data_IF_206189782100
#
_entry.id   IF_206189782100
#
_cell.length_a   1.000
_cell.length_b   1.000
_cell.length_c   1.000
_cell.angle_alpha   90.00
_cell.angle_beta   90.00
_cell.angle_gamma   90.00
#
_symmetry.space_group_name_H-M   'P 1'
#
loop_
_entity.id
_entity.type
_entity.pdbx_description
1 polymer ?
#
# COMPACT_ATOMS: atom_id res chain seq x y z
N UNK A 1 9.61 22.19 4.79
CA UNK A 1 8.57 21.58 4.23
C UNK A 1 9.07 21.37 3.18
N UNK A 2 9.12 19.92 3.08
CA UNK A 2 9.35 19.41 1.53
C UNK A 2 7.93 18.32 1.69
N UNK A 3 7.37 18.69 0.71
CA UNK A 3 6.85 18.39 -0.88
C UNK A 3 7.05 17.41 -1.36
N UNK A 4 5.03 16.86 -1.71
CA UNK A 4 4.91 16.40 -2.75
C UNK A 4 5.75 15.53 -3.63
N UNK A 5 6.71 14.39 -3.58
CA UNK A 5 7.50 14.10 -4.05
C UNK A 5 7.43 12.55 -3.92
N UNK A 6 5.47 11.87 -3.98
CA UNK A 6 5.51 10.75 -4.12
C UNK A 6 4.48 10.17 -4.78
N UNK A 7 3.78 11.50 -5.61
CA UNK A 7 3.09 11.45 -6.40
C UNK A 7 3.14 10.80 -7.50
N UNK A 8 3.48 9.37 -8.05
CA UNK A 8 3.71 9.15 -9.32
C UNK A 8 5.17 9.31 -10.06
N UNK A 9 5.67 8.12 -10.60
CA UNK A 9 6.66 8.48 -12.02
C UNK A 9 7.81 8.39 -11.36
N UNK A 10 8.70 7.61 -10.57
CA UNK A 10 9.83 6.63 -10.76
C UNK A 10 9.24 5.11 -10.67
N UNK A 11 10.07 5.26 -11.95
CA UNK A 11 10.39 3.33 -12.28
C UNK A 11 11.09 3.58 -10.86
N UNK A 12 10.03 2.10 -10.30
CA UNK A 12 10.71 1.64 -8.69
C UNK A 12 10.89 0.20 -8.83
N UNK A 13 11.74 -0.31 -10.43
CA UNK A 13 11.62 -1.73 -10.45
C UNK A 13 11.92 -2.10 -9.22
N UNK A 14 13.34 -1.73 -8.30
CA UNK A 14 13.72 -2.49 -7.17
C UNK A 14 12.99 -1.82 -5.62
N UNK A 15 12.11 -0.72 -5.77
CA UNK A 15 11.58 -0.69 -4.50
C UNK A 15 10.86 -2.03 -3.54
N UNK A 16 11.64 -2.20 -2.41
CA UNK A 16 11.17 -3.64 -2.15
C UNK A 16 9.89 -2.88 -0.63
N UNK A 17 9.74 -1.71 -0.52
CA UNK A 17 9.11 -0.57 0.26
C UNK A 17 8.35 0.14 -0.17
N UNK A 18 6.28 0.19 -0.01
CA UNK A 18 6.24 1.61 -0.85
C UNK A 18 5.24 1.57 0.21
N UNK A 19 4.80 2.89 0.59
CA UNK A 19 3.91 3.64 1.52
C UNK A 19 2.97 4.44 0.57
N UNK A 20 1.70 4.25 0.48
CA UNK A 20 0.46 5.03 0.19
C UNK A 20 -0.39 6.25 1.18
N UNK A 21 -0.29 7.46 1.23
CA UNK A 21 -0.82 8.27 2.31
C UNK A 21 -2.09 9.12 1.74
N UNK A 22 -3.00 8.72 1.71
CA UNK A 22 -4.70 9.54 1.32
C UNK A 22 -4.66 8.49 -0.06
N UNK A 23 -6.49 8.10 -0.36
CA UNK A 23 -6.71 7.10 -0.91
C UNK A 23 -8.02 8.10 -1.98
N UNK A 24 -7.61 8.61 -3.04
CA UNK A 24 -8.02 9.23 -3.76
C UNK A 24 -7.44 9.47 -5.35
N UNK A 25 -7.20 8.07 -5.98
CA UNK A 25 -6.35 7.71 -6.66
C UNK A 25 -6.54 6.92 -7.94
N UNK A 26 -6.83 7.76 -9.18
CA UNK A 26 -7.27 6.89 -10.28
C UNK A 26 -8.01 5.61 -10.29
N UNK A 27 -8.73 5.26 -11.25
CA UNK A 27 -9.18 3.52 -11.39
C UNK A 27 -8.62 2.62 -10.49
N UNK A 28 -10.02 1.70 -9.86
CA UNK A 28 -8.74 0.42 -9.69
C UNK A 28 -8.08 0.00 -10.28
N UNK A 29 -8.40 -0.13 -12.25
CA UNK A 29 -7.50 -0.83 -12.70
C UNK A 29 -5.87 -0.38 -12.66
N UNK A 30 -6.06 1.10 -12.17
CA UNK A 30 -4.58 2.23 -12.53
C UNK A 30 -4.29 1.65 -11.14
N UNK A 31 -4.62 1.52 -10.10
CA UNK A 31 -4.37 1.11 -8.33
C UNK A 31 -3.68 -0.79 -8.43
N UNK A 32 -4.40 -1.10 -9.35
CA UNK A 32 -4.11 -2.57 -9.41
C UNK A 32 -2.91 -2.99 -9.99
N UNK A 33 -2.90 -2.13 -11.23
CA UNK A 33 -1.46 -2.52 -12.07
C UNK A 33 -0.17 -1.71 -11.60
N UNK A 34 -0.24 -0.52 -10.63
CA UNK A 34 0.51 0.22 -10.22
C UNK A 34 1.18 -0.80 -8.37
N UNK A 35 0.14 -1.28 -8.20
CA UNK A 35 0.63 -2.48 -6.84
C UNK A 35 1.47 -4.03 -7.73
N UNK A 36 0.85 -4.18 -8.71
CA UNK A 36 1.95 -5.29 -9.55
C UNK A 36 3.03 -5.17 -9.70
N UNK A 37 3.40 -4.20 -9.94
CA UNK A 37 4.60 -3.50 -10.58
C UNK A 37 5.35 -3.37 -8.64
N UNK A 38 4.94 -2.96 -8.05
CA UNK A 38 5.76 -2.84 -6.43
C UNK A 38 5.98 -3.80 -6.28
N UNK A 39 4.87 -5.58 -5.86
CA UNK A 39 4.57 -6.33 -5.45
C UNK A 39 5.25 -7.82 -5.84
N UNK A 40 5.84 -7.46 -7.14
CA UNK A 40 6.71 -8.37 -7.80
C UNK A 40 8.07 -8.92 -7.05
N UNK A 41 8.42 -10.02 -6.91
CA UNK A 41 9.22 -11.12 -6.27
C UNK A 41 10.51 -10.37 -7.31
N UNK A 42 11.30 -9.88 -5.91
CA UNK A 42 12.84 -9.85 -6.45
C UNK A 42 13.96 -10.50 -7.00
N UNK A 43 14.29 -10.04 -8.00
CA UNK A 43 15.57 -10.69 -8.22
C UNK A 43 16.56 -11.52 -7.14
N UNK A 44 16.87 -11.03 -5.87
CA UNK A 44 17.78 -11.37 -4.75
C UNK A 44 16.52 -11.66 -3.77
N UNK A 45 15.52 -12.02 -4.25
CA UNK A 45 14.25 -13.31 -3.30
C UNK A 45 13.79 -12.19 -1.81
N UNK A 46 13.88 -10.79 -2.29
CA UNK A 46 13.90 -10.22 -0.81
C UNK A 46 11.75 -10.15 -1.56
N UNK A 47 11.40 -9.95 -0.59
CA UNK A 47 10.28 -9.67 -0.64
C UNK A 47 9.71 -7.94 -0.64
N UNK A 48 8.34 -8.16 -1.14
CA UNK A 48 8.10 -6.68 -1.12
C UNK A 48 6.61 -5.96 -0.22
N UNK A 49 7.26 -5.22 0.30
CA UNK A 49 5.72 -4.76 1.25
C UNK A 49 5.05 -3.37 0.69
N UNK A 50 3.71 -3.31 0.82
CA UNK A 50 3.07 -2.34 0.94
C UNK A 50 1.92 -1.84 1.82
N UNK A 51 1.74 -0.35 2.41
CA UNK A 51 1.82 -0.31 3.79
C UNK A 51 0.86 1.32 2.60
N UNK A 52 -0.45 0.93 3.32
CA UNK A 52 -1.78 2.25 2.99
C UNK A 52 -1.82 2.70 4.17
N UNK A 53 -1.66 4.00 4.49
CA UNK A 53 -2.52 4.60 5.74
C UNK A 53 -4.09 5.08 5.06
N UNK A 54 -4.96 4.59 6.06
CA UNK A 54 -6.73 4.73 6.19
C UNK A 54 -6.51 5.12 7.12
N UNK A 55 -7.58 6.72 6.51
CA UNK A 55 -8.53 7.56 8.00
C UNK A 55 -9.39 7.26 8.35
N UNK A 56 -9.62 6.74 9.28
CA UNK A 56 -10.34 5.74 10.28
C UNK A 56 -12.11 6.69 9.97
N UNK A 57 -13.02 6.04 9.98
CA UNK A 57 -14.58 7.44 9.72
C UNK A 57 -14.29 7.99 8.24
N UNK A 58 -13.94 7.95 7.79
CA UNK A 58 -13.65 8.74 5.78
C UNK A 58 -13.71 7.53 5.06
N UNK A 59 -13.86 8.17 3.90
CA UNK A 59 -14.57 7.48 2.36
C UNK A 59 -12.70 6.86 1.87
N UNK A 60 -11.83 6.76 2.61
CA UNK A 60 -10.65 5.93 2.53
C UNK A 60 -11.07 4.16 3.46
N UNK A 61 -11.59 4.45 4.11
CA UNK A 61 -11.83 3.10 4.28
C UNK A 61 -12.61 2.02 3.40
N UNK A 62 -13.42 2.74 2.87
CA UNK A 62 -14.38 2.10 1.72
C UNK A 62 -13.36 1.49 0.68
N UNK A 63 -12.44 2.68 -0.08
CA UNK A 63 -11.43 2.66 -0.70
C UNK A 63 -10.29 1.30 -0.53
N UNK A 64 -9.66 1.29 1.28
CA UNK A 64 -8.95 0.27 2.08
C UNK A 64 -9.57 -1.13 1.76
N UNK A 65 -10.96 -1.48 1.75
CA UNK A 65 -11.91 -2.53 1.47
C UNK A 65 -12.18 -2.85 0.61
N UNK A 66 -11.85 -2.54 -0.52
CA UNK A 66 -12.02 -3.18 -2.18
C UNK A 66 -10.61 -3.30 -2.32
N UNK A 67 -9.65 -2.47 -2.04
CA UNK A 67 -8.31 -2.56 -2.38
C UNK A 67 -8.32 -4.25 -1.73
N UNK A 68 -8.07 -4.51 -0.37
CA UNK A 68 -8.12 -5.97 0.58
C UNK A 68 -8.44 -6.81 -0.22
N UNK A 69 -9.93 -6.23 -0.63
CA UNK A 69 -10.71 -7.95 -1.69
C UNK A 69 -9.82 -8.08 -3.00
N UNK A 70 -9.10 -7.45 -3.92
CA UNK A 70 -9.04 -6.91 -4.80
C UNK A 70 -7.40 -7.89 -4.61
N UNK A 71 -6.76 -7.44 -3.66
CA UNK A 71 -5.67 -8.04 -2.92
C UNK A 71 -5.44 -9.42 -2.66
N UNK A 72 -6.44 -9.72 -1.83
CA UNK A 72 -6.64 -10.97 -1.39
C UNK A 72 -7.64 -11.92 -2.75
N UNK A 73 -7.83 -11.48 -3.40
CA UNK A 73 -8.52 -12.64 -4.86
C UNK A 73 -6.76 -12.85 -5.79
N UNK A 74 -6.24 -12.15 -5.56
CA UNK A 74 -4.78 -12.05 -6.14
C UNK A 74 -3.77 -13.38 -5.58
N UNK A 75 -4.39 -13.51 -3.98
CA UNK A 75 -3.61 -14.34 -3.59
C UNK A 75 -2.30 -13.54 -2.42
N UNK A 76 -2.16 -12.29 -2.34
CA UNK A 76 -1.38 -11.41 -1.74
C UNK A 76 -1.93 -11.66 -0.23
N UNK A 77 -1.07 -11.93 0.77
CA UNK A 77 -1.13 -11.31 2.75
C UNK A 77 -1.40 -10.00 2.91
N UNK A 78 -2.62 -9.69 3.32
CA UNK A 78 -3.28 -8.76 3.81
C UNK A 78 -3.39 -8.89 5.47
N UNK A 79 -2.77 -7.51 5.69
CA UNK A 79 -3.11 -6.81 7.25
C UNK A 79 -3.39 -5.77 7.73
N UNK A 80 -4.37 -5.29 8.71
CA UNK A 80 -5.23 -4.35 8.94
C UNK A 80 -4.52 -4.18 10.44
N UNK A 81 -3.78 -2.69 10.70
CA UNK A 81 -2.86 -2.83 12.26
C UNK A 81 -4.10 -1.68 12.15
N UNK A 82 -3.91 -1.54 14.02
CA UNK A 82 -4.34 0.13 14.03
C UNK A 82 -3.51 1.12 14.45
N UNK A 83 -3.31 2.35 14.85
CA UNK A 83 -2.64 3.03 14.09
C UNK A 83 -1.99 3.42 15.81
N UNK A 84 -3.09 3.02 16.69
CA UNK A 84 -2.69 3.30 18.28
C UNK A 84 -1.27 1.81 18.24
N UNK A 85 -1.48 1.07 18.18
CA UNK A 85 -0.14 -0.24 17.98
C UNK A 85 0.85 -0.10 16.91
N UNK A 86 0.75 0.68 16.22
CA UNK A 86 2.03 1.15 15.62
C UNK A 86 2.63 2.21 16.54
N UNK A 87 1.91 3.65 16.58
CA UNK A 87 2.68 4.41 17.99
C UNK A 87 2.99 4.10 18.82
N UNK A 88 2.61 2.60 19.68
CA UNK A 88 3.04 2.20 21.04
C UNK A 88 3.96 1.14 20.73
N UNK A 89 4.54 1.30 18.96
CA UNK A 89 5.47 0.50 19.22
C UNK A 89 5.19 -1.32 19.33
N UNK A 90 3.69 -1.56 19.35
CA UNK A 90 2.93 -3.25 19.77
C UNK A 90 2.92 -4.15 18.38
N UNK A 91 3.28 -2.90 17.32
CA UNK A 91 2.78 -3.51 15.80
C UNK A 91 3.88 -4.35 15.41
N UNK A 92 3.18 -5.28 14.73
CA UNK A 92 4.12 -6.27 14.06
C UNK A 92 4.59 -5.84 12.58
N UNK A 93 4.81 -5.23 12.08
CA UNK A 93 5.22 -4.76 10.56
C UNK A 93 6.30 -5.60 9.67
#
# INVERSE_FOLDING_TARGET
MVSKVANFSVDLPEASIAIQVSGSFGSRQEEAQRLGRILRPKADGRGARFYSVVARDTVDQDFAQHRQRFLAEQGYSYRIIDGDDVISGSADL
#
